data_IF_257594689670
#
_entry.id   IF_257594689670
#
_cell.length_a   1.000
_cell.length_b   1.000
_cell.length_c   1.000
_cell.angle_alpha   90.00
_cell.angle_beta   90.00
_cell.angle_gamma   90.00
#
_symmetry.space_group_name_H-M   'P 1'
#
loop_
_entity.id
_entity.type
_entity.pdbx_description
1 polymer ?
#
# COMPACT_ATOMS: atom_id res chain seq x y z
N UNK A 1 31.83 -8.37 43.31
CA UNK A 1 32.20 -6.66 43.64
C UNK A 1 31.92 -6.23 42.46
N UNK A 2 30.99 -5.45 42.32
CA UNK A 2 30.53 -4.23 41.03
C UNK A 2 29.71 -3.09 41.68
N UNK A 3 30.67 -2.25 42.44
CA UNK A 3 29.34 -0.97 42.60
C UNK A 3 29.21 -0.60 41.45
N UNK A 4 27.76 -0.03 41.27
CA UNK A 4 27.48 1.16 40.94
C UNK A 4 26.37 2.06 41.36
N UNK A 5 26.97 2.53 42.05
CA UNK A 5 26.47 4.13 42.73
C UNK A 5 24.34 4.26 42.64
N UNK A 6 23.88 3.61 43.48
CA UNK A 6 22.87 4.71 43.89
C UNK A 6 23.03 5.64 44.68
N UNK A 7 22.82 6.83 43.28
CA UNK A 7 22.50 7.78 43.79
C UNK A 7 21.18 7.99 44.26
N UNK A 8 21.28 9.25 45.58
CA UNK A 8 19.37 9.15 46.06
C UNK A 8 18.70 9.56 44.77
N UNK A 9 17.70 9.25 45.02
CA UNK A 9 16.54 8.96 43.41
C UNK A 9 15.74 10.39 44.21
N UNK A 10 16.62 11.29 43.94
CA UNK A 10 15.44 12.79 44.39
C UNK A 10 14.92 13.44 43.20
N UNK A 11 13.57 13.31 43.54
CA UNK A 11 12.56 14.50 42.39
C UNK A 11 12.56 14.17 41.08
N UNK A 12 12.91 13.33 40.12
CA UNK A 12 12.45 12.81 38.85
C UNK A 12 11.42 13.12 38.38
N UNK A 13 10.74 14.23 38.29
CA UNK A 13 9.46 14.66 37.73
C UNK A 13 9.44 13.85 36.28
N UNK A 14 8.71 12.97 36.06
CA UNK A 14 8.56 11.65 34.52
C UNK A 14 7.55 13.01 33.87
N UNK A 15 8.28 14.16 33.19
CA UNK A 15 7.34 15.03 32.01
C UNK A 15 7.00 14.49 30.77
N UNK A 16 6.03 14.03 30.17
CA UNK A 16 6.31 14.13 28.72
C UNK A 16 6.92 14.79 27.89
N UNK A 17 7.34 14.20 27.22
CA UNK A 17 8.74 14.95 26.80
C UNK A 17 7.74 15.80 25.06
N UNK A 18 7.32 16.91 25.40
CA UNK A 18 6.86 17.75 23.80
C UNK A 18 6.78 16.89 22.61
N UNK A 19 5.91 17.22 22.10
CA UNK A 19 5.96 16.85 20.37
C UNK A 19 7.12 17.05 20.00
N UNK A 20 8.11 16.16 19.48
CA UNK A 20 9.75 16.35 18.54
C UNK A 20 10.35 16.04 19.51
N UNK A 21 10.65 16.05 20.82
CA UNK A 21 11.88 16.21 21.62
C UNK A 21 12.04 15.16 22.37
N UNK A 22 11.29 14.28 22.04
CA UNK A 22 12.32 13.01 22.59
C UNK A 22 13.58 12.88 21.46
N UNK A 23 14.65 12.56 22.21
CA UNK A 23 16.18 12.49 22.01
C UNK A 23 16.60 10.81 22.09
N UNK A 24 16.40 10.26 22.78
CA UNK A 24 16.15 8.84 22.86
C UNK A 24 16.60 8.18 21.47
N UNK A 25 17.17 7.56 21.39
CA UNK A 25 17.54 6.68 20.03
C UNK A 25 16.02 5.73 19.68
N UNK A 26 15.48 5.10 20.51
CA UNK A 26 14.09 4.29 20.42
C UNK A 26 12.77 5.29 19.88
N UNK A 27 13.18 6.44 20.54
CA UNK A 27 12.10 7.33 20.01
C UNK A 27 12.37 8.43 18.49
N UNK A 28 13.40 7.90 18.42
CA UNK A 28 13.50 8.85 17.11
C UNK A 28 13.56 7.43 15.89
N UNK A 29 13.98 6.48 16.01
CA UNK A 29 13.97 5.55 15.17
C UNK A 29 12.72 5.12 14.95
N UNK A 30 11.64 4.96 15.88
CA UNK A 30 10.02 4.73 15.91
C UNK A 30 9.18 6.14 14.83
N UNK A 31 9.99 7.55 15.01
CA UNK A 31 9.41 8.67 14.36
C UNK A 31 9.67 8.29 13.27
N UNK A 32 10.98 7.86 11.99
CA UNK A 32 11.38 7.55 11.55
C UNK A 32 10.21 6.21 10.78
N UNK A 33 10.02 5.43 10.93
CA UNK A 33 9.10 4.25 10.86
C UNK A 33 8.27 4.86 10.36
N UNK A 34 7.33 5.77 11.54
CA UNK A 34 6.16 6.17 11.45
C UNK A 34 5.97 7.33 10.08
N UNK A 35 6.95 8.38 9.99
CA UNK A 35 6.80 9.36 8.68
C UNK A 35 6.79 8.01 7.37
N UNK A 36 7.87 7.21 7.26
CA UNK A 36 7.93 6.48 6.05
C UNK A 36 6.43 5.77 5.74
N UNK A 37 6.09 4.94 7.22
CA UNK A 37 4.63 4.75 6.92
C UNK A 37 3.63 5.58 6.16
N UNK A 38 3.48 6.62 6.96
CA UNK A 38 2.64 8.02 6.60
C UNK A 38 2.85 8.44 4.79
N UNK A 39 4.19 8.67 4.51
CA UNK A 39 4.58 8.79 2.96
C UNK A 39 4.07 8.18 2.03
N UNK A 40 4.11 6.45 2.57
CA UNK A 40 3.60 5.33 1.86
C UNK A 40 1.74 4.93 1.50
N UNK A 41 1.69 5.57 3.14
CA UNK A 41 -0.27 6.00 2.73
C UNK A 41 -0.40 6.99 1.86
N UNK A 42 0.01 8.27 2.05
CA UNK A 42 0.37 9.22 1.08
C UNK A 42 0.07 8.91 -0.74
N UNK A 43 0.99 8.16 -1.29
CA UNK A 43 1.26 7.61 -2.12
C UNK A 43 0.67 6.97 -2.69
N UNK A 44 -0.05 5.83 -1.72
CA UNK A 44 -1.14 5.28 -1.75
C UNK A 44 -2.54 5.90 -2.69
N UNK A 45 -2.86 6.89 -1.78
CA UNK A 45 -3.70 7.76 -2.38
C UNK A 45 -4.16 8.15 -3.43
N UNK A 46 -2.68 8.76 -3.63
CA UNK A 46 -2.50 9.62 -4.77
C UNK A 46 -2.42 8.53 -6.35
N UNK A 47 -2.78 7.36 -6.61
CA UNK A 47 -2.58 6.29 -7.29
C UNK A 47 -3.90 6.28 -7.29
N UNK A 48 -4.84 6.26 -6.40
CA UNK A 48 -6.32 5.60 -6.49
C UNK A 48 -7.27 6.38 -6.49
N UNK A 49 -7.92 6.39 -7.98
CA UNK A 49 -9.13 7.59 -8.22
C UNK A 49 -10.20 7.64 -7.46
N UNK A 50 -10.59 8.76 -6.35
CA UNK A 50 -11.04 9.11 -5.71
C UNK A 50 -10.88 8.76 -4.09
N UNK A 51 -9.88 8.63 -3.58
CA UNK A 51 -9.29 8.44 -2.56
C UNK A 51 -8.78 9.83 -1.56
N UNK A 52 -8.43 10.64 -2.47
CA UNK A 52 -7.94 12.09 -1.80
C UNK A 52 -8.99 12.39 -1.35
N UNK A 53 -10.16 11.94 -1.14
CA UNK A 53 -11.20 12.72 -0.34
C UNK A 53 -11.83 11.92 0.34
N UNK A 54 -11.52 10.52 0.89
CA UNK A 54 -11.68 9.36 2.32
C UNK A 54 -10.43 10.02 3.23
N UNK A 55 -11.62 10.38 4.24
CA UNK A 55 -11.57 10.34 5.92
C UNK A 55 -11.46 8.95 6.50
N UNK A 56 -10.18 9.04 7.11
CA UNK A 56 -10.02 7.36 7.78
C UNK A 56 -9.01 6.61 7.12
N UNK A 57 -8.18 6.02 7.92
CA UNK A 57 -6.79 5.33 7.26
C UNK A 57 -7.83 3.52 7.01
N UNK A 58 -8.79 3.11 7.79
CA UNK A 58 -9.36 2.10 7.14
C UNK A 58 -10.17 2.20 5.71
N UNK A 59 -10.83 2.60 6.14
CA UNK A 59 -11.83 3.45 4.72
C UNK A 59 -11.15 3.20 3.73
N UNK A 60 -10.11 4.08 3.66
CA UNK A 60 -8.97 4.34 2.29
C UNK A 60 -7.97 3.41 1.76
N UNK A 61 -8.00 2.56 3.27
CA UNK A 61 -7.07 1.26 2.66
C UNK A 61 -8.23 -0.08 2.13
N UNK A 62 -9.85 0.35 2.53
CA UNK A 62 -10.60 -0.61 1.39
C UNK A 62 -10.78 0.07 0.27
N UNK A 63 -11.19 1.00 0.38
CA UNK A 63 -11.36 1.83 -1.40
C UNK A 63 -9.95 1.36 -2.12
N UNK A 64 -8.53 1.40 -1.52
CA UNK A 64 -7.19 0.44 -2.54
C UNK A 64 -7.40 -0.79 -2.50
N UNK A 65 -8.28 -1.46 -1.74
CA UNK A 65 -7.83 -2.95 -2.37
C UNK A 65 -9.28 -2.90 -3.06
N UNK A 66 -10.25 -2.42 -3.11
CA UNK A 66 -11.60 -2.06 -4.03
C UNK A 66 -10.90 -2.39 -5.23
N UNK A 67 -10.54 -0.88 -5.79
CA UNK A 67 -9.76 -0.83 -7.05
C UNK A 67 -8.43 -1.65 -7.24
N UNK A 68 -7.72 -2.29 -6.81
CA UNK A 68 -6.93 -3.47 -6.95
C UNK A 68 -7.67 -4.58 -7.64
N UNK A 69 -8.61 -4.88 -6.99
CA UNK A 69 -9.89 -5.93 -7.53
C UNK A 69 -10.67 -6.06 -8.42
N UNK A 70 -10.86 -4.13 -8.77
CA UNK A 70 -11.81 -3.77 -10.00
C UNK A 70 -10.79 -3.87 -11.27
N UNK A 71 -9.22 -3.62 -11.18
CA UNK A 71 -8.27 -3.71 -12.21
C UNK A 71 -7.71 -5.03 -12.40
N UNK A 72 -7.85 -5.68 -11.62
CA UNK A 72 -7.37 -7.48 -11.99
C UNK A 72 -8.82 -7.85 -12.82
N UNK A 73 -10.36 -7.86 -12.56
CA UNK A 73 -11.44 -8.36 -13.16
C UNK A 73 -11.20 -7.89 -14.76
N UNK A 74 -10.49 -6.23 -14.68
CA UNK A 74 -10.84 -5.98 -15.99
C UNK A 74 -9.74 -5.94 -16.77
N UNK A 75 -8.55 -6.86 -16.62
CA UNK A 75 -7.64 -7.72 -17.13
C UNK A 75 -8.04 -8.86 -17.09
N UNK A 76 -8.82 -9.82 -16.78
CA UNK A 76 -9.00 -11.00 -16.85
C UNK A 76 -10.53 -11.11 -18.18
N UNK A 77 -11.25 -9.78 -17.74
CA UNK A 77 -12.54 -9.40 -18.97
C UNK A 77 -11.56 -9.11 -20.44
N UNK A 78 -10.67 -8.23 -20.20
CA UNK A 78 -9.77 -8.08 -21.25
C UNK A 78 -8.89 -9.04 -22.06
N UNK A 79 -8.24 -10.03 -21.45
CA UNK A 79 -7.52 -11.28 -21.70
C UNK A 79 -8.81 -12.37 -22.33
N UNK A 80 -10.05 -12.31 -21.25
CA UNK A 80 -10.82 -13.33 -22.24
C UNK A 80 -11.43 -12.88 -23.88
N UNK A 81 -11.38 -11.16 -23.71
CA UNK A 81 -12.06 -10.62 -24.67
C UNK A 81 -11.00 -10.97 -26.25
N UNK A 82 -9.66 -10.90 -26.14
CA UNK A 82 -8.39 -10.82 -26.90
C UNK A 82 -8.59 -12.29 -27.25
N UNK A 83 -8.70 -12.96 -26.33
CA UNK A 83 -8.73 -14.84 -26.61
C UNK A 83 -9.91 -14.90 -27.98
N UNK A 84 -10.80 -14.73 -26.93
CA UNK A 84 -12.27 -14.66 -28.15
C UNK A 84 -12.18 -13.96 -29.43
N UNK A 85 -11.59 -13.05 -29.58
CA UNK A 85 -11.28 -12.40 -30.80
C UNK A 85 -10.04 -13.13 -31.55
N UNK A 86 -8.85 -13.96 -30.91
CA UNK A 86 -8.50 -14.58 -31.47
C UNK A 86 -8.38 -16.13 -32.14
N UNK A 87 -9.73 -16.27 -31.50
CA UNK A 87 -10.21 -17.79 -31.76
C UNK A 87 -11.33 -17.23 -33.11
N UNK A 88 -11.73 -16.20 -33.12
CA UNK A 88 -12.70 -16.23 -34.47
C UNK A 88 -11.64 -15.90 -35.41
N UNK A 89 -10.68 -15.21 -34.98
CA UNK A 89 -9.87 -14.84 -36.35
C UNK A 89 -8.89 -16.45 -36.81
N UNK A 90 -9.18 -17.54 -35.83
CA UNK A 90 -8.09 -18.88 -36.00
C UNK A 90 -9.63 -19.30 -36.90
N UNK A 91 -10.70 -19.14 -36.75
CA UNK A 91 -11.77 -20.08 -37.49
C UNK A 91 -11.91 -19.63 -38.48
N UNK A 92 -11.58 -18.07 -38.89
CA UNK A 92 -11.61 -17.64 -40.43
C UNK A 92 -10.38 -17.25 -41.20
N UNK A 93 -9.24 -18.27 -41.14
CA UNK A 93 -7.80 -18.34 -41.80
C UNK A 93 -8.45 -20.03 -42.21
N UNK A 94 -8.89 -20.84 -40.74
CA UNK A 94 -8.96 -22.28 -41.24
C UNK A 94 -10.21 -22.04 -42.19
N UNK A 95 -11.30 -21.90 -42.31
CA UNK A 95 -12.63 -21.55 -43.02
C UNK A 95 -12.22 -20.82 -44.40
N UNK A 96 -10.74 -20.35 -44.80
CA UNK A 96 -10.14 -19.45 -46.15
C UNK A 96 -9.53 -20.91 -46.41
N UNK A 97 -8.51 -21.78 -45.71
CA UNK A 97 -7.68 -22.58 -46.45
C UNK A 97 -8.00 -23.58 -46.92
N UNK A 98 -9.50 -24.33 -46.06
CA UNK A 98 -10.10 -25.21 -46.44
C UNK A 98 -10.92 -25.17 -47.25
N UNK A 99 -11.08 -23.73 -48.02
CA UNK A 99 -12.00 -23.29 -49.69
C UNK A 99 -10.73 -23.53 -51.01
N UNK A 100 -9.58 -23.86 -50.01
CA UNK A 100 -8.83 -24.09 -51.84
C UNK A 100 -8.19 -25.21 -52.03
N UNK A 101 -8.97 -26.50 -51.05
CA UNK A 101 -8.60 -28.08 -51.27
C UNK A 101 -9.73 -28.19 -52.26
#
# INVERSE_FOLDING_TARGET
>A
KSQGSDLPKEGYVHIRARRGQATNSHSLAERVRREKISERMKFLQDLVPGCSKVTGKAVMLDEIINYVQSLQRQVEFLSMKLAAVNSHMDLNIEGLLAKDV
#
